data_IF_503900767246
#
_entry.id   IF_503900767246
#
_cell.length_a   1.000
_cell.length_b   1.000
_cell.length_c   1.000
_cell.angle_alpha   90.00
_cell.angle_beta   90.00
_cell.angle_gamma   90.00
#
_symmetry.space_group_name_H-M   'P 1'
#
loop_
_entity.id
_entity.type
_entity.pdbx_description
1 polymer ?
#
# COMPACT_ATOMS: atom_id res chain seq x y z
N UNK A 1 -73.14 -12.01 5.27
CA UNK A 1 -72.53 -12.80 4.73
C UNK A 1 -71.77 -12.11 4.26
N UNK A 2 -70.45 -11.32 4.87
CA UNK A 2 -69.46 -11.01 4.44
C UNK A 2 -68.11 -11.70 3.72
N UNK A 3 -67.93 -12.10 3.02
CA UNK A 3 -66.64 -13.06 2.46
C UNK A 3 -65.53 -11.51 2.33
N UNK A 4 -64.92 -12.45 3.11
CA UNK A 4 -63.21 -11.46 3.25
C UNK A 4 -62.76 -12.18 2.09
N UNK A 5 -62.30 -11.10 1.23
CA UNK A 5 -61.46 -11.50 0.56
C UNK A 5 -59.58 -11.04 0.97
N UNK A 6 -58.96 -12.27 0.82
CA UNK A 6 -57.56 -11.90 1.56
C UNK A 6 -57.03 -11.54 0.37
N UNK A 7 -56.07 -10.60 0.34
CA UNK A 7 -54.96 -10.33 -0.78
C UNK A 7 -53.87 -11.21 -0.44
N UNK A 8 -53.81 -12.10 -1.34
CA UNK A 8 -52.58 -12.99 -2.41
C UNK A 8 -51.74 -11.87 -2.04
N UNK A 9 -50.93 -11.69 -0.96
CA UNK A 9 -49.43 -11.59 -1.18
C UNK A 9 -48.32 -12.44 -1.83
N UNK A 10 -48.14 -12.06 -3.34
CA UNK A 10 -47.18 -12.25 -4.01
C UNK A 10 -45.67 -11.76 -3.41
N UNK A 11 -45.15 -12.77 -2.89
CA UNK A 11 -43.89 -12.12 -2.36
C UNK A 11 -43.03 -12.58 -4.05
N UNK A 12 -42.82 -11.32 -4.65
CA UNK A 12 -41.69 -11.33 -5.44
C UNK A 12 -40.18 -11.26 -4.82
N UNK A 13 -39.79 -12.44 -4.90
CA UNK A 13 -38.61 -12.85 -4.26
C UNK A 13 -37.78 -12.18 -5.83
N UNK A 14 -37.42 -11.05 -5.46
CA UNK A 14 -36.31 -10.61 -6.68
C UNK A 14 -34.86 -11.48 -6.15
N UNK A 15 -34.38 -12.47 -6.61
CA UNK A 15 -33.30 -13.11 -6.63
C UNK A 15 -32.22 -11.97 -7.35
N UNK A 16 -31.70 -10.74 -6.30
CA UNK A 16 -30.64 -10.07 -7.06
C UNK A 16 -29.17 -10.92 -6.76
N UNK A 17 -29.24 -11.88 -8.03
CA UNK A 17 -27.52 -12.37 -8.33
C UNK A 17 -27.04 -11.50 -7.79
N UNK A 18 -25.55 -11.31 -6.91
CA UNK A 18 -24.67 -10.65 -7.19
C UNK A 18 -23.89 -10.95 -8.32
N UNK A 19 -23.81 -10.48 -9.46
CA UNK A 19 -22.44 -10.33 -10.38
C UNK A 19 -21.33 -9.67 -9.72
N UNK A 20 -20.80 -11.18 -9.24
CA UNK A 20 -19.38 -10.83 -8.83
C UNK A 20 -18.79 -10.80 -10.35
N UNK A 21 -18.28 -9.66 -10.94
CA UNK A 21 -17.46 -9.45 -11.65
C UNK A 21 -16.14 -10.00 -10.93
N UNK A 22 -15.70 -11.00 -11.14
CA UNK A 22 -14.30 -11.37 -10.94
C UNK A 22 -13.52 -10.59 -11.89
N UNK A 23 -13.38 -9.21 -12.06
CA UNK A 23 -12.08 -8.91 -12.44
C UNK A 23 -11.05 -9.18 -12.36
N UNK A 24 -10.79 -10.60 -12.37
CA UNK A 24 -9.02 -11.00 -12.04
C UNK A 24 -7.86 -10.77 -13.52
N UNK A 25 -8.11 -9.72 -13.47
CA UNK A 25 -7.07 -8.38 -13.99
C UNK A 25 -6.06 -7.36 -13.35
N UNK A 26 -5.74 -7.65 -11.97
CA UNK A 26 -5.51 -6.44 -11.26
C UNK A 26 -4.08 -6.43 -10.03
N UNK A 27 -3.24 -7.47 -10.43
CA UNK A 27 -2.27 -7.68 -9.82
C UNK A 27 -1.92 -6.21 -9.43
N UNK A 28 -0.97 -5.61 -10.59
CA UNK A 28 -0.49 -3.99 -10.05
C UNK A 28 -1.56 -2.90 -9.24
N UNK A 29 -2.91 -2.76 -9.95
CA UNK A 29 -4.04 -2.10 -9.18
C UNK A 29 -4.07 -2.29 -8.20
N UNK A 30 -4.04 -3.93 -7.88
CA UNK A 30 -3.98 -4.61 -5.74
C UNK A 30 -2.74 -3.59 -4.90
N UNK A 31 -2.09 -3.72 -5.74
CA UNK A 31 -0.81 -3.48 -4.98
C UNK A 31 -0.45 -2.19 -4.59
N UNK A 32 -0.93 -1.18 -5.89
CA UNK A 32 -0.68 0.39 -5.77
C UNK A 32 -2.18 0.51 -5.20
N UNK A 33 -3.11 -0.13 -4.86
CA UNK A 33 -4.24 0.06 -3.91
C UNK A 33 -3.72 0.18 -2.33
N UNK A 34 -2.78 -0.97 -2.07
CA UNK A 34 -2.50 -1.78 -1.08
C UNK A 34 -1.34 -0.74 -0.56
N UNK A 35 -0.48 -0.04 -1.50
CA UNK A 35 0.20 1.07 -0.84
C UNK A 35 -0.30 2.73 -0.21
N UNK A 36 -1.52 3.14 -0.88
CA UNK A 36 -2.10 3.71 0.24
C UNK A 36 -2.46 3.78 1.03
N UNK A 37 -2.85 2.29 2.18
CA UNK A 37 -2.68 2.04 2.96
C UNK A 37 -1.36 2.25 3.92
N UNK A 38 -0.19 2.41 3.60
CA UNK A 38 0.67 2.55 4.43
C UNK A 38 0.37 4.29 4.61
N UNK A 39 1.12 4.36 6.07
CA UNK A 39 0.73 6.14 6.25
C UNK A 39 1.54 6.46 6.29
N UNK A 40 1.24 7.79 5.98
CA UNK A 40 2.43 8.40 5.66
C UNK A 40 2.93 9.26 6.66
N UNK A 41 4.52 9.53 6.67
CA UNK A 41 5.02 10.35 7.90
C UNK A 41 4.78 11.46 7.91
N UNK A 42 4.22 11.83 9.68
CA UNK A 42 3.38 13.49 9.48
C UNK A 42 3.83 14.46 9.08
N UNK A 43 5.60 14.56 9.16
CA UNK A 43 6.03 15.97 8.76
C UNK A 43 6.85 15.80 7.40
N UNK A 44 6.61 14.63 6.56
CA UNK A 44 7.43 14.56 5.21
C UNK A 44 6.75 15.29 4.18
N UNK A 45 8.04 16.16 3.40
CA UNK A 45 7.29 16.87 2.23
C UNK A 45 7.54 15.79 1.10
N UNK A 46 6.59 15.57 0.43
CA UNK A 46 6.25 14.68 -0.58
C UNK A 46 7.33 15.66 -1.86
N UNK A 47 8.26 14.63 -2.41
CA UNK A 47 9.24 14.32 -3.44
C UNK A 47 8.49 14.17 -5.08
N UNK A 48 9.57 13.71 -5.12
CA UNK A 48 8.68 12.94 -6.70
C UNK A 48 8.12 11.68 -7.21
N UNK A 49 7.17 11.42 -7.39
CA UNK A 49 6.35 10.26 -7.80
C UNK A 49 6.82 9.36 -9.03
N UNK A 50 7.41 8.70 -9.22
CA UNK A 50 7.85 7.98 -10.29
C UNK A 50 6.70 6.39 -10.83
N UNK A 51 6.47 6.24 -11.49
CA UNK A 51 5.11 5.58 -12.32
C UNK A 51 5.60 4.47 -13.55
N UNK A 52 6.20 3.29 -13.19
CA UNK A 52 6.54 2.57 -14.26
C UNK A 52 5.94 1.12 -14.51
N UNK A 53 5.12 1.27 -15.85
CA UNK A 53 4.88 0.04 -16.13
C UNK A 53 5.49 -0.80 -17.49
N UNK A 54 5.55 -2.04 -17.78
CA UNK A 54 6.19 -2.58 -18.02
C UNK A 54 5.39 -2.93 -19.41
N UNK A 55 5.71 -2.87 -20.90
CA UNK A 55 4.95 -2.78 -22.32
C UNK A 55 4.10 -4.84 -21.61
N UNK A 56 2.88 -4.42 -21.83
CA UNK A 56 2.10 -5.85 -21.88
C UNK A 56 1.49 -5.75 -20.20
N UNK A 57 1.21 -4.69 -19.07
CA UNK A 57 1.07 -4.95 -18.09
C UNK A 57 0.99 -5.81 -16.99
N UNK A 58 2.14 -6.86 -17.36
CA UNK A 58 2.92 -8.22 -16.93
C UNK A 58 3.42 -7.62 -15.25
N UNK A 59 4.20 -6.63 -15.22
CA UNK A 59 4.36 -6.04 -14.33
C UNK A 59 4.57 -4.28 -14.43
N UNK A 60 4.39 -3.71 -12.99
CA UNK A 60 4.66 -2.31 -12.61
C UNK A 60 4.62 -2.05 -11.57
N UNK A 61 5.55 -0.60 -11.30
CA UNK A 61 5.99 -0.41 -9.71
C UNK A 61 5.61 1.41 -9.96
N UNK A 62 5.53 1.36 -8.43
CA UNK A 62 5.57 2.93 -8.88
C UNK A 62 6.58 3.34 -7.07
N UNK A 63 7.14 4.06 -7.18
CA UNK A 63 8.14 4.67 -6.08
C UNK A 63 7.74 6.28 -5.84
N UNK A 64 7.05 6.52 -4.71
CA UNK A 64 7.30 8.06 -4.29
C UNK A 64 8.29 8.39 -3.49
N UNK A 65 8.97 9.50 -3.07
CA UNK A 65 10.39 9.94 -2.42
C UNK A 65 9.51 11.09 -1.39
N UNK A 66 9.96 11.10 -0.38
CA UNK A 66 9.03 11.96 0.81
C UNK A 66 10.84 12.42 1.75
N UNK A 67 10.88 13.37 2.15
CA UNK A 67 11.55 14.09 2.73
C UNK A 67 11.21 14.61 3.70
N UNK A 68 12.48 14.46 5.15
CA UNK A 68 11.68 15.09 6.45
C UNK A 68 12.95 15.49 6.99
N UNK A 69 13.42 16.55 8.02
CA UNK A 69 14.21 16.85 9.03
C UNK A 69 14.46 16.41 10.29
N UNK A 70 12.93 14.96 10.48
CA UNK A 70 13.09 14.75 11.64
C UNK A 70 14.23 13.47 12.02
N UNK A 71 14.36 13.21 13.38
CA UNK A 71 15.61 11.86 12.97
C UNK A 71 15.18 11.11 12.63
N UNK A 72 16.43 10.25 12.40
CA UNK A 72 16.01 8.51 11.48
C UNK A 72 15.55 7.77 12.04
N UNK A 73 16.29 7.83 13.44
CA UNK A 73 15.00 6.60 14.44
C UNK A 73 13.73 7.31 14.83
N UNK A 74 13.13 8.54 14.94
CA UNK A 74 11.80 8.67 15.53
C UNK A 74 11.02 8.32 13.73
N UNK A 75 11.30 8.08 12.54
CA UNK A 75 10.82 7.74 11.16
C UNK A 75 11.32 6.05 11.01
N UNK A 76 12.19 5.55 11.74
CA UNK A 76 12.29 4.44 11.85
C UNK A 76 10.84 3.61 13.13
N UNK A 77 10.82 4.71 14.19
CA UNK A 77 10.12 3.89 15.64
C UNK A 77 8.16 4.20 14.10
N UNK A 78 8.39 4.86 14.00
CA UNK A 78 6.86 5.26 13.60
C UNK A 78 6.39 4.11 12.24
N UNK A 79 7.25 3.90 11.38
CA UNK A 79 7.02 2.65 10.26
C UNK A 79 7.34 1.09 11.16
N UNK A 80 7.87 1.46 11.73
CA UNK A 80 8.32 -0.27 12.77
C UNK A 80 6.58 -0.06 13.66
N UNK A 81 5.55 0.43 14.19
CA UNK A 81 4.73 0.65 14.67
C UNK A 81 3.80 0.38 13.70
N UNK A 82 3.82 1.52 12.95
CA UNK A 82 2.45 1.22 11.79
C UNK A 82 2.33 -0.27 11.15
N UNK A 83 3.60 -0.88 10.94
CA UNK A 83 3.79 -1.60 9.71
C UNK A 83 3.61 -3.12 10.61
N UNK A 84 3.60 -3.08 11.67
CA UNK A 84 3.39 -4.15 12.97
C UNK A 84 2.45 -4.92 12.58
N UNK A 85 1.18 -4.33 12.84
CA UNK A 85 0.21 -5.66 11.62
C UNK A 85 0.29 -7.05 11.14
N UNK A 86 1.49 -6.12 9.68
CA UNK A 86 1.81 -7.18 8.75
C UNK A 86 2.99 -8.03 8.91
N UNK A 87 2.96 -8.87 8.02
CA UNK A 87 4.32 -9.77 8.21
C UNK A 87 5.34 -9.10 6.99
N UNK A 88 6.08 -8.32 7.91
CA UNK A 88 7.07 -7.73 7.12
C UNK A 88 8.58 -8.56 7.37
N UNK A 89 9.79 -8.09 6.10
CA UNK A 89 11.22 -8.60 6.16
C UNK A 89 11.86 -6.94 6.34
N UNK A 90 12.47 -7.05 7.35
CA UNK A 90 13.32 -6.02 7.43
C UNK A 90 15.08 -6.38 7.29
N UNK A 91 15.59 -5.05 6.43
CA UNK A 91 17.09 -5.23 5.74
C UNK A 91 17.83 -3.49 7.05
N UNK A 92 18.33 -4.08 7.46
CA UNK A 92 19.19 -2.71 8.15
C UNK A 92 20.49 -3.05 7.06
N UNK A 93 21.26 -1.58 6.95
CA UNK A 93 22.38 -1.42 6.43
C UNK A 93 22.97 -0.06 6.92
N UNK A 94 24.29 -0.42 7.61
CA UNK A 94 24.63 0.84 7.85
C UNK A 94 25.94 0.88 7.49
N UNK A 95 27.02 2.04 6.78
CA UNK A 95 27.88 2.48 6.27
C UNK A 95 28.67 3.08 6.45
N UNK A 96 29.59 3.93 5.91
CA UNK A 96 30.35 5.56 5.93
C UNK A 96 29.62 6.44 5.79
N UNK A 97 28.69 5.79 4.48
CA UNK A 97 27.95 7.31 3.99
C UNK A 97 26.44 7.10 4.76
N UNK A 98 26.08 6.64 5.80
CA UNK A 98 25.01 7.07 6.45
C UNK A 98 24.45 5.75 6.97
N UNK A 99 23.20 5.43 7.08
CA UNK A 99 22.10 4.49 7.80
C UNK A 99 20.58 4.12 6.51
N UNK A 100 20.62 2.95 6.66
CA UNK A 100 19.31 2.78 5.27
C UNK A 100 18.20 1.28 6.19
N UNK A 101 17.02 1.53 6.49
CA UNK A 101 16.24 0.42 6.53
C UNK A 101 15.67 0.28 5.61
N UNK A 102 15.07 -0.92 5.15
CA UNK A 102 13.80 -1.35 4.17
C UNK A 102 13.31 -2.28 4.83
N UNK A 103 11.96 -1.81 5.29
CA UNK A 103 10.64 -2.47 5.23
C UNK A 103 10.36 -2.75 4.54
N UNK A 104 10.05 -4.57 3.68
CA UNK A 104 9.03 -5.22 3.06
C UNK A 104 8.20 -6.25 3.38
N UNK A 105 7.24 -5.83 2.57
CA UNK A 105 5.40 -6.56 2.96
C UNK A 105 5.13 -6.95 1.74
N UNK A 106 5.83 -8.44 1.80
CA UNK A 106 5.38 -9.60 0.99
C UNK A 106 4.16 -9.74 0.18
N UNK A 107 3.99 -9.71 -0.56
CA UNK A 107 2.06 -9.76 -1.06
C UNK A 107 2.02 -11.38 -2.21
N UNK A 108 1.04 -11.37 -2.66
CA UNK A 108 0.53 -12.45 -3.29
C UNK A 108 1.41 -12.38 -4.79
N UNK A 109 1.21 -11.24 -4.75
CA UNK A 109 1.87 -10.69 -6.81
C UNK A 109 2.89 -9.55 -6.62
N UNK A 110 3.39 -9.24 -5.62
CA UNK A 110 4.56 -8.44 -5.42
C UNK A 110 5.02 -8.42 -4.46
N UNK A 111 5.05 -7.21 -4.21
CA UNK A 111 6.40 -6.22 -2.72
C UNK A 111 5.56 -4.98 -2.54
N UNK A 112 5.66 -4.27 -1.35
CA UNK A 112 5.47 -3.02 -0.73
C UNK A 112 6.95 -3.00 -0.19
N UNK A 113 7.63 -2.14 -0.54
CA UNK A 113 9.06 -1.55 0.69
C UNK A 113 8.53 -0.03 0.99
N UNK A 114 8.90 0.12 2.20
CA UNK A 114 8.88 1.50 2.73
C UNK A 114 10.91 1.17 3.48
N UNK A 115 11.42 2.19 2.66
CA UNK A 115 12.90 2.76 2.68
C UNK A 115 12.86 3.91 3.23
N UNK A 116 13.97 3.81 4.62
CA UNK A 116 14.19 5.13 5.14
C UNK A 116 15.70 5.30 5.43
N UNK A 117 16.33 6.41 4.65
CA UNK A 117 17.32 6.39 4.42
C UNK A 117 18.11 7.29 5.02
N UNK A 118 19.33 8.01 5.60
CA UNK A 118 20.09 8.78 5.98
C UNK A 118 21.30 9.07 5.75
N UNK A 119 22.06 9.71 5.31
CA UNK A 119 23.18 10.14 4.91
C UNK A 119 23.76 11.04 5.67
N UNK A 120 24.92 10.76 5.45
CA UNK A 120 26.01 11.50 6.64
C UNK A 120 26.17 13.16 6.87
N UNK A 121 26.14 13.45 5.27
CA UNK A 121 25.99 14.40 4.66
C UNK A 121 25.01 15.17 4.80
N UNK A 122 23.88 14.73 4.87
CA UNK A 122 22.35 15.10 5.03
C UNK A 122 21.83 15.73 6.26
N UNK A 123 21.21 16.40 6.07
CA UNK A 123 20.38 17.21 7.09
C UNK A 123 18.66 16.63 6.82
N UNK A 124 18.37 15.85 6.55
CA UNK A 124 17.08 15.34 5.92
C UNK A 124 17.26 13.40 6.11
N UNK A 125 15.98 12.78 6.50
CA UNK A 125 16.20 11.58 5.99
C UNK A 125 14.47 11.33 5.15
N UNK A 126 15.70 10.63 3.86
CA UNK A 126 15.23 10.22 2.55
C UNK A 126 14.04 8.52 3.62
N UNK A 127 12.25 9.09 2.69
CA UNK A 127 11.72 7.78 2.84
C UNK A 127 11.09 7.52 1.08
N UNK A 128 11.40 6.50 0.90
CA UNK A 128 10.79 5.80 -0.03
C UNK A 128 9.54 4.65 0.09
N UNK A 129 8.51 4.92 -0.49
CA UNK A 129 7.49 4.24 -0.73
C UNK A 129 7.71 3.72 -2.30
N UNK A 130 7.75 2.00 -2.14
CA UNK A 130 7.76 1.27 -3.65
C UNK A 130 6.76 0.58 -3.48
N UNK A 131 5.97 0.48 -4.59
CA UNK A 131 5.33 -1.18 -4.74
C UNK A 131 5.93 -1.72 -6.11
N UNK A 132 5.95 -2.66 -5.96
CA UNK A 132 5.96 -3.59 -7.07
C UNK A 132 5.35 -4.99 -7.39
N UNK A 133 4.82 -4.99 -8.52
CA UNK A 133 3.84 -5.92 -9.19
C UNK A 133 3.63 -6.50 -10.15
N UNK A 134 3.21 -7.65 -10.02
CA UNK A 134 3.09 -8.39 -11.56
C UNK A 134 1.58 -9.07 -11.49
#
# INVERSE_FOLDING_TARGET
MKTKLQPTLAFVIAFALPIVLLTGCGGYSDIKAALQEIPLYPNAIEGETMEQSMPGGFMGGSVTQFTTTDPYDEVLEFYTDALDQYDTEVMENESELGRQTAISIPRERGMITVAIQEFVEEETVNITLMAVGS
#
